data_IF_809413516658
#
_entry.id   IF_809413516658
#
_cell.length_a   1.000
_cell.length_b   1.000
_cell.length_c   1.000
_cell.angle_alpha   90.00
_cell.angle_beta   90.00
_cell.angle_gamma   90.00
#
_symmetry.space_group_name_H-M   'P 1'
#
loop_
_entity.id
_entity.type
_entity.pdbx_description
1 polymer ?
#
# COMPACT_ATOMS: atom_id res chain seq x y z
N UNK A 1 0.51 16.25 -0.39
CA UNK A 1 0.65 14.81 -1.06
C UNK A 1 0.41 13.61 -0.16
N UNK A 2 -0.41 12.33 -0.90
CA UNK A 2 -0.58 11.16 -0.07
C UNK A 2 0.78 10.70 0.86
N UNK A 3 2.13 10.91 -0.07
CA UNK A 3 3.45 10.43 0.88
C UNK A 3 4.11 11.21 1.83
N UNK A 4 3.43 12.72 2.09
CA UNK A 4 3.41 13.33 3.24
C UNK A 4 2.84 12.77 4.55
N UNK A 5 0.89 12.43 3.78
CA UNK A 5 0.01 11.97 5.36
C UNK A 5 0.69 10.79 5.74
N UNK A 6 1.63 10.15 4.63
CA UNK A 6 1.93 8.57 5.30
C UNK A 6 2.99 8.55 5.99
N UNK A 7 3.53 9.26 5.81
CA UNK A 7 4.82 10.14 6.74
C UNK A 7 4.89 10.75 8.36
N UNK A 8 3.63 11.43 8.42
CA UNK A 8 3.34 12.52 9.39
C UNK A 8 2.49 11.12 10.23
N UNK A 9 1.87 9.89 9.40
CA UNK A 9 1.01 9.12 10.55
C UNK A 9 2.24 7.85 10.72
N UNK A 10 3.67 7.87 10.73
CA UNK A 10 4.63 6.94 11.12
C UNK A 10 4.32 5.89 9.62
N UNK A 11 3.93 5.67 8.75
CA UNK A 11 3.32 4.24 8.24
C UNK A 11 4.21 4.62 7.07
N UNK A 12 5.41 4.99 7.51
CA UNK A 12 6.39 4.44 6.04
C UNK A 12 7.72 4.67 6.91
N UNK A 13 7.90 2.86 7.04
CA UNK A 13 9.06 2.10 7.49
C UNK A 13 10.42 2.26 6.71
N UNK A 14 10.24 2.08 5.58
CA UNK A 14 11.17 1.98 4.43
C UNK A 14 10.74 2.10 2.89
N UNK A 15 11.05 2.96 2.37
CA UNK A 15 11.33 3.24 0.78
C UNK A 15 12.85 2.70 -0.21
N UNK A 16 12.27 1.97 -1.34
CA UNK A 16 13.55 1.98 -2.54
C UNK A 16 14.48 3.02 -2.47
N UNK A 17 13.46 4.26 -3.17
CA UNK A 17 13.94 5.65 -3.45
C UNK A 17 12.17 6.86 -3.05
N UNK A 18 12.53 7.43 -1.94
CA UNK A 18 11.11 8.33 -1.98
C UNK A 18 10.84 9.46 -2.54
N UNK A 19 11.94 9.74 -3.15
CA UNK A 19 11.92 11.23 -4.11
C UNK A 19 11.70 10.60 -5.45
N UNK A 20 12.61 9.55 -5.49
CA UNK A 20 11.59 9.40 -6.95
C UNK A 20 10.31 8.63 -7.12
N UNK A 21 10.04 8.57 -5.91
CA UNK A 21 8.58 8.06 -5.98
C UNK A 21 7.60 9.15 -5.79
N UNK A 22 7.59 10.56 -5.15
CA UNK A 22 7.53 11.47 -5.03
C UNK A 22 7.16 11.79 -6.51
N UNK A 23 8.03 11.83 -7.06
CA UNK A 23 8.20 12.48 -8.59
C UNK A 23 6.86 11.70 -9.20
N UNK A 24 7.29 10.36 -9.48
CA UNK A 24 6.10 9.73 -10.09
C UNK A 24 4.78 10.05 -9.55
N UNK A 25 4.16 9.90 -8.54
CA UNK A 25 3.34 10.24 -7.86
C UNK A 25 2.44 11.83 -8.47
N UNK A 26 3.55 12.70 -8.24
CA UNK A 26 3.05 13.98 -8.95
C UNK A 26 2.99 13.85 -10.85
N UNK A 27 3.39 12.93 -11.41
CA UNK A 27 3.07 12.71 -13.00
C UNK A 27 1.72 11.96 -13.04
N UNK A 28 0.70 11.50 -11.95
CA UNK A 28 -0.60 11.30 -11.90
C UNK A 28 -0.91 10.17 -11.35
N UNK A 29 -1.88 9.06 -11.35
CA UNK A 29 -2.41 8.38 -10.94
C UNK A 29 -1.40 6.96 -11.27
N UNK A 30 -1.18 5.90 -9.94
CA UNK A 30 -0.29 5.06 -10.40
C UNK A 30 -0.92 3.84 -9.55
N UNK A 31 -0.47 2.90 -10.05
CA UNK A 31 -1.27 0.93 -9.78
C UNK A 31 -0.17 1.03 -8.64
N UNK A 32 -0.70 -0.17 -8.02
CA UNK A 32 0.18 -0.34 -6.51
C UNK A 32 -0.52 -2.07 -5.67
N UNK A 33 0.11 -2.43 -5.29
CA UNK A 33 -0.25 -3.81 -4.93
C UNK A 33 0.12 -3.91 -3.16
N UNK A 34 -0.62 -4.92 -2.87
CA UNK A 34 -0.57 -5.40 -1.73
C UNK A 34 -0.89 -6.65 -1.21
N UNK A 35 0.09 -7.82 -1.34
CA UNK A 35 0.21 -8.54 -0.99
C UNK A 35 -0.39 -9.88 0.20
N UNK A 36 -1.54 -10.84 0.05
CA UNK A 36 -1.98 -11.11 1.33
C UNK A 36 -2.03 -13.30 1.49
N UNK A 37 -1.30 -13.10 1.85
CA UNK A 37 -0.96 -15.17 1.82
C UNK A 37 -2.23 -15.27 2.83
N UNK A 38 -2.44 -16.50 2.06
CA UNK A 38 -3.30 -17.33 3.35
C UNK A 38 -2.91 -18.22 3.91
N UNK A 39 -2.11 -17.71 5.02
CA UNK A 39 -1.92 -18.34 6.39
C UNK A 39 -2.94 -18.64 7.12
N UNK A 40 -4.08 -18.43 7.30
CA UNK A 40 -5.12 -18.49 8.21
C UNK A 40 -6.89 -18.39 7.21
N UNK A 41 -7.79 -18.77 8.23
CA UNK A 41 -8.68 -18.87 7.90
C UNK A 41 -9.23 -17.05 7.43
N UNK A 42 -8.67 -16.29 8.17
CA UNK A 42 -9.11 -14.88 8.19
C UNK A 42 -8.03 -13.81 8.19
N UNK A 43 -7.56 -12.77 7.97
CA UNK A 43 -6.80 -11.54 8.13
C UNK A 43 -6.83 -11.10 9.32
N UNK A 44 -5.82 -10.84 10.35
CA UNK A 44 -5.93 -9.83 11.81
C UNK A 44 -5.75 -8.70 11.77
N UNK A 45 -5.41 -8.26 12.96
CA UNK A 45 -5.44 -6.61 12.68
C UNK A 45 -4.00 -6.16 12.42
N UNK A 46 -2.55 -7.17 12.26
CA UNK A 46 -1.75 -6.77 11.88
C UNK A 46 -2.00 -6.40 10.11
N UNK A 47 -2.90 -7.24 9.14
CA UNK A 47 -2.65 -6.54 7.33
C UNK A 47 -4.21 -5.73 7.74
N UNK A 48 -4.67 -4.61 8.93
CA UNK A 48 -5.21 -3.69 8.47
C UNK A 48 -4.49 -2.50 8.11
N UNK A 49 -3.34 -2.42 8.33
CA UNK A 49 -2.10 -1.17 8.37
C UNK A 49 -1.90 -1.34 6.56
N UNK A 50 -1.33 -2.58 6.02
CA UNK A 50 -1.58 -2.95 4.70
C UNK A 50 -2.72 -2.27 3.44
N UNK A 51 -3.24 -2.63 4.03
CA UNK A 51 -5.09 -2.60 3.62
C UNK A 51 -5.58 -1.28 3.63
N UNK A 52 -5.78 -0.15 4.96
CA UNK A 52 -5.76 0.75 5.16
C UNK A 52 -5.11 1.71 4.34
N UNK A 53 -3.58 1.24 4.09
CA UNK A 53 -2.93 2.47 3.27
C UNK A 53 -3.36 2.40 1.69
N UNK A 54 -3.82 0.79 1.06
CA UNK A 54 -3.82 0.58 -0.33
C UNK A 54 -5.38 1.79 -0.43
N UNK A 55 -6.79 1.58 0.58
CA UNK A 55 -7.42 2.51 0.53
C UNK A 55 -7.49 3.88 0.52
N UNK A 56 -5.85 4.41 1.38
CA UNK A 56 -5.44 5.81 1.04
C UNK A 56 -5.24 6.34 -0.27
N UNK A 57 -4.30 5.40 -0.37
CA UNK A 57 -3.99 5.53 -2.21
C UNK A 57 -5.13 5.59 -2.97
N UNK A 58 -6.24 4.88 -2.82
CA UNK A 58 -7.04 4.83 -3.20
C UNK A 58 -7.89 5.85 -3.55
N UNK A 59 -8.24 6.85 -2.47
CA UNK A 59 -8.76 7.88 -1.64
C UNK A 59 -7.86 8.78 -2.60
N UNK A 60 -6.88 8.85 -2.90
CA UNK A 60 -5.94 9.79 -3.20
C UNK A 60 -5.99 9.84 -5.08
N UNK A 61 -6.76 8.90 -5.39
CA UNK A 61 -6.81 8.89 -6.89
C UNK A 61 -6.09 7.37 -7.50
N UNK A 62 -5.46 6.90 -6.74
CA UNK A 62 -4.11 5.75 -7.24
C UNK A 62 -5.28 4.72 -7.59
N UNK A 63 -4.51 3.29 -8.35
CA UNK A 63 -5.30 2.53 -8.14
C UNK A 63 -4.83 0.97 -7.70
N UNK A 64 -5.17 0.69 -6.19
CA UNK A 64 -4.49 -0.08 -5.58
C UNK A 64 -5.24 -1.92 -6.21
N UNK A 65 -4.30 -2.76 -5.76
CA UNK A 65 -4.86 -3.96 -6.20
C UNK A 65 -4.32 -5.02 -4.93
N UNK A 66 -5.55 -5.58 -4.60
CA UNK A 66 -5.61 -6.67 -3.29
C UNK A 66 -5.08 -7.67 -4.10
N UNK A 67 -3.77 -8.63 -3.60
CA UNK A 67 -3.37 -9.68 -4.73
C UNK A 67 -3.58 -10.73 -3.46
N UNK A 68 -4.24 -11.88 -3.35
CA UNK A 68 -4.31 -12.60 -2.81
C UNK A 68 -3.12 -14.22 -2.96
N UNK A 69 -2.16 -14.44 -2.29
CA UNK A 69 -1.53 -15.19 -2.38
C UNK A 69 -2.72 -16.68 -2.81
N UNK A 70 -1.80 -17.85 -3.58
CA UNK A 70 -2.23 -18.71 -3.53
C UNK A 70 -1.78 -19.53 -2.32
N UNK A 71 -2.59 -20.80 -2.27
CA UNK A 71 -2.20 -21.76 -1.70
C UNK A 71 -0.51 -22.18 -1.73
N UNK A 72 0.53 -22.42 -0.83
CA UNK A 72 1.24 -23.06 -0.68
C UNK A 72 1.31 -24.30 -1.33
N UNK A 73 1.86 -24.89 -2.04
CA UNK A 73 2.11 -25.56 -2.95
C UNK A 73 2.29 -27.35 -2.34
#
# INVERSE_FOLDING_TARGET
>A
MILDELAWRGLIAQSTDLDALAAELRRGPMTLYAGFDPTAASLHAGHLVPLLTLRRFQRAGHRPIVLAGGPPA
#
